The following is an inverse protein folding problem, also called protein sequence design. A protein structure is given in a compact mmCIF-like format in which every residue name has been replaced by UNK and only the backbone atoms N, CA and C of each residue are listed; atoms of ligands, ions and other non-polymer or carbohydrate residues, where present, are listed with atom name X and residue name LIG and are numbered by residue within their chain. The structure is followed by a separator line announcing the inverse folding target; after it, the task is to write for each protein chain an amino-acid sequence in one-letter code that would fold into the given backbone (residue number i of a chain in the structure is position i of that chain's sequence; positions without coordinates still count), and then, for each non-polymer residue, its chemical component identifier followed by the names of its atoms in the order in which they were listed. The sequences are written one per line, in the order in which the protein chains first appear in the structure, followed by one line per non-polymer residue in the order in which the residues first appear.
data_IF_061787560752
#
_entry.id   IF_061787560752
#
_cell.length_a   1.000
_cell.length_b   1.000
_cell.length_c   1.000
_cell.angle_alpha   90.00
_cell.angle_beta   90.00
_cell.angle_gamma   90.00
#
_symmetry.space_group_name_H-M   'P 1'
#
loop_
_entity.id
_entity.type
_entity.pdbx_description
1 polymer ?
#
# COMPACT_ATOMS: atom_id res chain seq x y z
N UNK A 1 6.12 -5.57 -12.29
CA UNK A 1 5.46 -6.10 -10.82
C UNK A 1 5.38 -5.27 -10.04
N UNK A 2 4.23 -4.68 -9.03
CA UNK A 2 4.13 -4.24 -7.55
C UNK A 2 4.63 -5.10 -6.26
N UNK A 3 5.46 -4.52 -5.78
CA UNK A 3 5.88 -5.59 -4.35
C UNK A 3 5.29 -4.55 -3.18
N UNK A 4 4.59 -4.81 -2.45
CA UNK A 4 4.25 -4.28 -1.19
C UNK A 4 5.17 -5.23 0.16
N UNK A 5 5.74 -4.15 1.11
CA UNK A 5 5.82 -4.90 2.42
C UNK A 5 5.94 -3.66 3.62
N UNK A 6 5.74 -4.21 4.73
CA UNK A 6 6.14 -3.51 5.81
C UNK A 6 4.75 -2.86 5.80
N UNK A 7 3.75 -3.45 5.81
CA UNK A 7 2.26 -2.68 6.18
C UNK A 7 1.74 -3.14 7.38
N UNK A 8 1.42 -1.95 7.86
CA UNK A 8 1.04 -1.47 8.96
C UNK A 8 -0.55 -0.82 9.22
N UNK A 9 -1.16 -1.36 10.10
CA UNK A 9 -2.89 -0.71 10.30
C UNK A 9 -2.67 -0.18 11.64
N UNK A 10 -3.09 1.17 12.03
CA UNK A 10 -3.06 1.62 13.13
C UNK A 10 -4.51 2.70 13.08
N UNK A 11 -4.66 3.27 14.76
CA UNK A 11 -5.88 4.36 14.94
C UNK A 11 -6.81 3.56 15.12
N UNK A 12 -7.36 2.47 15.58
CA UNK A 12 -8.65 1.85 15.59
C UNK A 12 -9.12 2.07 16.41
N UNK A 13 -8.80 2.15 17.72
CA UNK A 13 -9.37 3.12 18.85
C UNK A 13 -9.83 4.47 18.83
N UNK A 14 -9.32 5.21 18.38
CA UNK A 14 -9.27 6.61 18.08
C UNK A 14 -10.63 6.63 16.75
N UNK A 15 -10.62 5.89 15.60
CA UNK A 15 -11.71 5.31 14.88
C UNK A 15 -13.02 5.11 15.36
N UNK A 16 -13.31 4.15 16.41
CA UNK A 16 -13.86 3.90 16.78
C UNK A 16 -15.02 4.75 18.06
N UNK A 17 -14.21 5.17 18.70
CA UNK A 17 -14.20 6.61 19.63
C UNK A 17 -14.89 7.49 19.08
N UNK A 18 -14.30 7.38 17.85
CA UNK A 18 -14.32 8.69 16.94
C UNK A 18 -16.06 8.91 16.27
N UNK A 19 -16.11 7.52 16.22
CA UNK A 19 -17.46 6.76 15.42
C UNK A 19 -18.77 7.35 16.36
N UNK A 20 -18.49 6.69 17.44
CA UNK A 20 -19.47 6.60 18.56
C UNK A 20 -19.99 7.92 19.80
N UNK A 21 -19.06 9.08 19.23
CA UNK A 21 -18.82 10.86 19.27
C UNK A 21 -20.56 11.40 19.34
N UNK A 22 -21.00 11.10 18.26
CA UNK A 22 -22.32 11.63 17.62
C UNK A 22 -23.54 11.12 18.02
N UNK A 23 -23.61 10.02 18.55
CA UNK A 23 -23.97 8.89 19.49
C UNK A 23 -24.16 8.84 20.54
N UNK A 24 -23.43 9.66 21.26
CA UNK A 24 -22.68 9.24 22.76
C UNK A 24 -23.26 8.04 23.61
N UNK A 25 -22.20 7.39 22.52
CA UNK A 25 -22.42 5.69 22.91
C UNK A 25 -20.96 4.83 23.34
N UNK A 26 -20.55 5.66 24.46
CA UNK A 26 -19.17 5.15 24.31
C UNK A 26 -18.97 3.90 25.17
N UNK A 27 -20.12 4.12 25.96
CA UNK A 27 -20.78 2.86 26.94
C UNK A 27 -20.85 1.19 26.08
N UNK A 28 -20.77 1.53 25.08
CA UNK A 28 -20.95 0.26 24.01
C UNK A 28 -19.99 -0.37 23.28
N UNK A 29 -18.69 0.66 23.48
CA UNK A 29 -17.54 0.32 23.21
C UNK A 29 -16.59 -1.24 23.57
N UNK A 30 -17.09 -2.45 22.27
CA UNK A 30 -16.81 -3.35 22.89
C UNK A 30 -15.02 -4.15 22.25
N UNK A 31 -14.42 -3.08 21.36
CA UNK A 31 -13.31 -3.53 21.02
C UNK A 31 -12.08 -3.18 22.24
N UNK A 32 -11.06 -4.23 22.06
CA UNK A 32 -9.76 -4.08 22.58
C UNK A 32 -8.41 -4.23 21.52
N UNK A 33 -7.16 -3.92 22.51
CA UNK A 33 -5.94 -4.66 21.68
C UNK A 33 -5.94 -5.77 22.24
N UNK A 34 -5.98 -6.34 20.72
CA UNK A 34 -5.86 -8.08 21.04
C UNK A 34 -4.45 -8.58 22.16
N UNK A 35 -4.57 -9.35 23.06
CA UNK A 35 -3.61 -10.58 23.73
C UNK A 35 -2.92 -11.51 23.45
N UNK A 36 -3.62 -11.70 22.28
CA UNK A 36 -2.81 -12.57 21.62
C UNK A 36 -1.10 -12.60 21.70
N UNK A 37 -0.86 -11.31 21.50
CA UNK A 37 0.56 -10.92 20.94
C UNK A 37 1.47 -11.21 22.27
N UNK A 38 1.22 -11.49 22.91
CA UNK A 38 1.69 -11.95 24.46
C UNK A 38 1.63 -13.22 24.96
N UNK A 39 1.10 -14.49 23.80
CA UNK A 39 1.57 -15.95 23.69
C UNK A 39 0.01 -16.49 24.22
N UNK A 40 -0.76 -15.36 25.05
CA UNK A 40 -2.24 -16.11 25.95
C UNK A 40 -3.00 -16.49 24.93
N UNK A 41 -3.77 -17.58 25.13
CA UNK A 41 -5.13 -17.62 24.38
C UNK A 41 -5.79 -16.46 24.34
N UNK A 42 -6.39 -16.34 23.08
CA UNK A 42 -7.63 -15.41 22.91
C UNK A 42 -8.61 -15.27 22.95
N UNK A 43 -9.60 -15.49 23.71
CA UNK A 43 -11.42 -15.33 23.89
C UNK A 43 -11.77 -14.55 22.42
N UNK A 44 -10.92 -14.58 21.29
CA UNK A 44 -11.37 -13.37 19.92
C UNK A 44 -12.52 -14.42 19.53
N UNK A 45 -13.39 -13.21 19.12
CA UNK A 45 -14.84 -13.84 18.57
C UNK A 45 -14.13 -14.00 17.41
N UNK A 46 -13.33 -13.74 16.48
CA UNK A 46 -13.11 -14.35 15.11
C UNK A 46 -12.15 -15.95 15.12
N UNK A 47 -12.46 -16.58 16.31
CA UNK A 47 -11.23 -17.65 16.40
C UNK A 47 -12.51 -19.26 16.51
N UNK A 48 -13.92 -18.74 16.33
CA UNK A 48 -15.15 -19.33 17.05
C UNK A 48 -16.17 -19.90 15.23
N UNK A 49 -15.49 -19.69 13.95
CA UNK A 49 -15.84 -20.47 13.12
C UNK A 49 -15.03 -21.21 12.40
N UNK A 50 -15.13 -22.37 12.38
CA UNK A 50 -14.90 -23.51 11.95
C UNK A 50 -14.33 -23.44 10.33
N UNK A 51 -13.86 -22.54 10.16
CA UNK A 51 -13.46 -21.87 8.57
C UNK A 51 -11.80 -21.22 9.74
N UNK A 52 -10.89 -22.08 9.22
CA UNK A 52 -9.41 -21.64 9.51
C UNK A 52 -9.40 -20.02 9.73
N UNK A 53 -7.92 -19.71 10.68
CA UNK A 53 -8.15 -18.45 10.78
C UNK A 53 -7.61 -17.67 9.99
N UNK A 54 -9.21 -16.33 9.85
CA UNK A 54 -8.90 -15.77 8.20
C UNK A 54 -7.57 -14.58 8.70
N UNK A 55 -6.91 -15.00 9.73
CA UNK A 55 -5.75 -14.04 9.71
C UNK A 55 -4.63 -15.29 10.72
N UNK A 56 -3.99 -16.27 10.03
CA UNK A 56 -2.85 -16.79 10.83
C UNK A 56 -2.34 -14.81 11.44
N UNK A 57 -2.05 -14.96 12.40
CA UNK A 57 -1.08 -14.06 13.14
C UNK A 57 0.51 -13.84 12.52
N UNK A 58 0.36 -13.51 10.93
CA UNK A 58 1.53 -13.91 10.24
C UNK A 58 2.45 -13.29 10.71
N UNK A 59 3.66 -13.51 10.68
CA UNK A 59 4.76 -13.15 11.51
C UNK A 59 5.37 -11.45 10.50
N UNK A 60 4.42 -11.21 9.55
CA UNK A 60 4.32 -9.38 9.14
C UNK A 60 3.46 -8.96 9.62
N UNK A 61 2.56 -9.41 10.50
CA UNK A 61 1.74 -8.03 11.06
C UNK A 61 2.41 -7.66 12.54
N UNK A 62 3.50 -8.35 12.51
CA UNK A 62 3.60 -8.24 13.83
C UNK A 62 3.51 -6.88 14.89
N UNK A 63 2.57 -5.99 14.53
CA UNK A 63 2.52 -4.89 15.37
C UNK A 63 0.88 -3.87 15.67
N UNK A 64 -0.30 -4.54 15.28
CA UNK A 64 -1.09 -4.07 15.29
C UNK A 64 -2.24 -5.21 15.16
N UNK A 65 -2.16 -6.02 16.57
CA UNK A 65 -3.27 -6.91 16.76
C UNK A 65 -4.63 -6.14 17.37
N UNK A 66 -5.58 -5.29 16.60
CA UNK A 66 -6.43 -4.78 17.33
C UNK A 66 -7.58 -5.56 16.75
N UNK A 67 -8.34 -5.79 18.50
CA UNK A 67 -9.91 -6.89 17.79
C UNK A 67 -10.88 -5.92 17.74
N UNK A 68 -11.50 -5.63 16.99
CA UNK A 68 -12.79 -4.76 16.73
C UNK A 68 -13.79 -5.97 17.31
N UNK A 69 -14.74 -5.30 18.35
CA UNK A 69 -15.79 -6.19 18.74
C UNK A 69 -16.98 -6.14 18.20
N UNK A 70 -17.86 -7.03 18.08
CA UNK A 70 -18.90 -6.87 17.38
C UNK A 70 -19.99 -5.90 17.26
N UNK A 71 -20.43 -5.21 18.41
CA UNK A 71 -20.83 -3.97 18.56
C UNK A 71 -20.43 -2.87 17.86
N UNK A 72 -18.96 -2.67 17.67
CA UNK A 72 -18.23 -1.70 17.43
C UNK A 72 -18.20 -2.10 15.77
N UNK A 73 -18.24 -3.74 15.29
CA UNK A 73 -18.10 -3.73 14.01
C UNK A 73 -19.54 -3.67 13.37
N UNK A 74 -20.15 -3.51 13.96
CA UNK A 74 -22.04 -3.62 13.46
C UNK A 74 -22.06 -2.38 13.10
N UNK A 75 -21.53 -0.91 14.28
CA UNK A 75 -21.84 0.07 13.79
C UNK A 75 -20.51 0.82 12.47
N UNK A 76 -20.02 0.32 12.33
CA UNK A 76 -18.85 0.68 11.06
C UNK A 76 -19.65 0.45 9.79
N UNK A 77 -19.80 -1.18 9.86
CA UNK A 77 -20.22 -1.37 8.71
C UNK A 77 -22.00 -0.59 8.31
N UNK A 78 -22.46 -0.23 9.32
CA UNK A 78 -23.98 0.53 9.02
C UNK A 78 -23.71 2.02 8.55
N UNK A 79 -22.65 2.65 9.12
CA UNK A 79 -21.63 4.01 9.06
C UNK A 79 -21.28 3.59 7.19
N UNK A 80 -20.72 2.68 6.77
CA UNK A 80 -20.11 2.39 5.43
C UNK A 80 -21.42 2.73 4.64
N UNK A 81 -21.93 1.53 4.75
CA UNK A 81 -23.50 1.48 3.97
C UNK A 81 -24.30 3.09 3.77
N UNK A 82 -24.30 3.77 4.79
CA UNK A 82 -25.14 5.40 5.26
C UNK A 82 -24.05 5.97 4.46
N UNK A 83 -23.10 5.90 3.71
CA UNK A 83 -22.36 6.42 2.79
C UNK A 83 -20.92 7.18 3.38
N UNK A 84 -20.03 7.89 2.28
CA UNK A 84 -19.37 8.64 2.49
C UNK A 84 -19.26 9.41 4.29
N UNK A 85 -20.41 10.51 4.25
CA UNK A 85 -20.28 11.51 5.05
C UNK A 85 -20.64 10.92 6.80
N UNK A 86 -20.89 9.59 6.77
CA UNK A 86 -20.89 8.92 7.76
C UNK A 86 -19.58 8.51 8.23
N UNK A 87 -19.03 7.52 7.40
CA UNK A 87 -18.16 6.74 7.38
C UNK A 87 -16.56 7.39 7.89
N UNK A 88 -16.97 8.26 8.33
CA UNK A 88 -15.37 9.75 8.69
C UNK A 88 -14.57 9.12 9.20
N UNK A 89 -14.76 7.96 10.22
CA UNK A 89 -14.05 7.36 11.13
C UNK A 89 -12.58 6.44 9.86
N UNK A 90 -12.94 6.02 9.14
CA UNK A 90 -12.33 5.91 8.32
C UNK A 90 -11.08 6.33 7.91
N UNK A 91 -11.43 7.50 7.70
CA UNK A 91 -10.06 8.56 7.54
C UNK A 91 -8.84 8.69 8.87
N UNK A 92 -9.25 7.93 10.38
CA UNK A 92 -8.51 7.88 11.40
C UNK A 92 -8.13 6.33 10.98
N UNK A 93 -8.55 5.58 10.42
CA UNK A 93 -7.61 4.48 10.05
C UNK A 93 -6.79 4.21 9.29
N UNK A 94 -5.41 4.74 9.55
CA UNK A 94 -3.71 4.26 9.31
C UNK A 94 -3.64 3.36 8.59
N UNK A 95 -2.40 3.44 7.30
CA UNK A 95 -2.09 2.20 6.84
C UNK A 95 -0.65 3.17 6.66
N UNK A 96 0.43 2.25 6.58
CA UNK A 96 1.87 2.76 6.09
C UNK A 96 2.17 0.82 5.39
N UNK A 97 2.75 1.29 4.45
CA UNK A 97 3.40 0.63 3.24
C UNK A 97 4.65 0.92 2.75
N UNK A 98 5.91 -0.23 2.29
CA UNK A 98 6.40 0.46 1.75
C UNK A 98 6.21 -0.65 0.61
N UNK A 99 6.05 0.63 -0.61
CA UNK A 99 5.41 -0.18 -2.45
C UNK A 99 6.86 0.27 -3.11
N UNK A 100 7.12 -0.90 -3.79
CA UNK A 100 7.58 -0.79 -5.44
C UNK A 100 6.88 -0.91 -6.35
N UNK A 101 7.28 -0.44 -7.15
CA UNK A 101 6.31 0.01 -8.43
C UNK A 101 7.26 0.69 -9.69
N UNK A 102 6.45 0.41 -10.83
CA UNK A 102 7.35 1.21 -11.59
C UNK A 102 6.54 2.72 -11.85
N UNK A 103 7.76 3.49 -12.18
CA UNK A 103 6.94 4.96 -12.65
C UNK A 103 5.69 4.70 -13.57
N UNK A 104 5.79 4.31 -14.14
CA UNK A 104 3.69 4.44 -15.37
C UNK A 104 2.93 4.44 -14.10
N UNK A 105 3.35 3.26 -12.80
CA UNK A 105 1.95 2.88 -11.72
C UNK A 105 1.97 4.55 -11.13
N UNK A 106 3.59 4.78 -11.04
CA UNK A 106 3.50 6.40 -9.88
C UNK A 106 3.00 7.60 -10.40
N UNK A 107 2.50 7.45 -11.70
CA UNK A 107 1.95 8.78 -12.46
C UNK A 107 0.45 8.80 -12.03
N UNK A 108 -0.16 7.30 -12.04
CA UNK A 108 -1.38 7.12 -11.84
C UNK A 108 -2.13 7.45 -10.08
N UNK A 109 -0.98 6.83 -9.65
CA UNK A 109 -1.00 6.91 -7.94
C UNK A 109 -0.94 8.12 -7.63
N UNK A 110 0.09 8.93 -8.12
CA UNK A 110 0.26 10.79 -7.71
C UNK A 110 -0.86 11.21 -8.07
N UNK A 111 -2.00 10.93 -8.67
CA UNK A 111 -3.62 11.47 -8.62
C UNK A 111 -4.10 11.44 -7.12
N UNK A 112 -4.10 10.78 -6.35
CA UNK A 112 -4.32 10.09 -4.81
C UNK A 112 -3.66 11.06 -4.37
N UNK A 113 -3.88 12.81 -4.05
CA UNK A 113 -3.33 13.52 -2.93
C UNK A 113 -4.04 13.80 -1.78
N UNK A 114 -5.39 13.80 -1.86
CA UNK A 114 -5.73 13.95 -0.46
C UNK A 114 -5.79 12.70 0.73
N UNK A 115 -5.59 12.81 1.59
CA UNK A 115 -5.30 11.70 2.44
C UNK A 115 -3.96 11.25 2.85
N UNK A 116 -3.29 11.02 1.31
CA UNK A 116 -2.03 10.03 1.51
C UNK A 116 -0.98 11.06 1.73
N UNK A 117 0.03 10.19 1.82
CA UNK A 117 1.98 10.91 2.18
C UNK A 117 2.56 10.04 1.27
N UNK A 118 3.66 10.22 0.69
CA UNK A 118 4.15 9.03 0.14
C UNK A 118 6.09 10.05 0.56
N UNK A 119 6.99 9.06 0.42
CA UNK A 119 8.62 9.23 0.34
C UNK A 119 9.06 8.84 -0.22
N UNK A 120 9.29 9.02 -1.46
CA UNK A 120 9.74 8.63 -2.52
C UNK A 120 11.96 8.42 -2.12
N UNK A 121 12.05 6.86 -2.46
CA UNK A 121 13.73 6.93 -3.00
C UNK A 121 13.50 8.14 -4.38
N UNK A 122 14.95 9.38 -4.21
CA UNK A 122 15.05 9.96 -5.30
C UNK A 122 15.87 9.53 -6.59
N UNK A 123 15.14 9.34 -7.52
CA UNK A 123 15.83 8.61 -9.23
C UNK A 123 16.61 10.25 -9.70
N UNK A 124 16.32 11.70 -8.85
CA UNK A 124 16.96 12.59 -9.18
C UNK A 124 17.74 12.73 -8.40
N UNK A 125 18.80 12.60 -7.22
CA UNK A 125 19.73 12.65 -6.19
C UNK A 125 20.77 11.51 -6.07
N UNK A 126 20.25 10.16 -6.55
CA UNK A 126 20.70 9.20 -5.67
C UNK A 126 20.77 8.45 -7.29
N UNK A 127 19.88 8.55 -8.41
CA UNK A 127 20.29 7.51 -9.40
C UNK A 127 21.10 6.71 -9.91
N UNK A 128 22.54 7.18 -9.22
CA UNK A 128 23.70 7.20 -9.67
C UNK A 128 24.61 6.29 -8.85
N UNK A 129 23.63 5.95 -7.36
CA UNK A 129 24.27 5.57 -6.31
C UNK A 129 24.48 3.99 -6.69
N UNK A 130 24.03 3.08 -6.60
CA UNK A 130 23.84 2.00 -7.73
C UNK A 130 24.13 1.74 -8.96
N UNK A 131 24.79 0.59 -9.16
CA UNK A 131 24.50 -0.10 -10.89
C UNK A 131 23.04 -0.61 -10.87
N UNK A 132 22.24 -0.37 -12.53
CA UNK A 132 21.24 -0.52 -12.91
C UNK A 132 21.18 -1.93 -13.26
N UNK A 133 20.85 -2.71 -12.14
CA UNK A 133 20.75 -4.51 -12.97
C UNK A 133 18.69 -4.68 -13.42
N UNK A 134 18.94 -5.29 -13.86
CA UNK A 134 17.70 -6.04 -14.52
C UNK A 134 16.25 -5.93 -13.82
N UNK A 135 16.23 -6.45 -12.23
CA UNK A 135 15.57 -6.59 -11.47
C UNK A 135 14.91 -5.00 -10.70
N UNK A 136 15.85 -3.96 -11.72
CA UNK A 136 15.45 -2.10 -11.16
C UNK A 136 14.38 -2.41 -12.20
N UNK A 137 13.85 -3.20 -13.07
CA UNK A 137 12.65 -3.01 -14.27
C UNK A 137 11.62 -3.51 -14.17
N UNK A 138 10.62 -3.40 -14.07
CA UNK A 138 9.20 -3.90 -14.32
C UNK A 138 9.26 -4.36 -16.00
N UNK A 139 9.17 -5.94 -16.48
CA UNK A 139 9.18 -6.37 -17.68
C UNK A 139 9.02 -7.35 -17.82
N UNK A 140 7.50 -8.12 -17.16
CA UNK A 140 6.46 -8.98 -17.02
C UNK A 140 5.95 -9.23 -18.27
N UNK A 141 5.68 -8.45 -19.21
CA UNK A 141 4.77 -8.21 -20.77
C UNK A 141 5.68 -7.83 -21.47
N UNK A 142 6.88 -7.68 -21.52
CA UNK A 142 8.00 -7.73 -22.29
C UNK A 142 8.23 -9.09 -23.63
N UNK A 143 8.37 -8.93 -24.38
CA UNK A 143 8.60 -9.94 -25.65
C UNK A 143 9.90 -10.45 -25.40
N UNK A 144 10.49 -11.54 -25.83
CA UNK A 144 12.10 -11.82 -26.03
C UNK A 144 12.74 -10.72 -26.54
N UNK A 145 12.46 -10.45 -27.29
CA UNK A 145 13.30 -9.12 -28.62
C UNK A 145 13.20 -7.69 -27.55
N UNK A 146 11.87 -7.40 -27.00
CA UNK A 146 12.10 -6.31 -25.87
C UNK A 146 12.78 -6.23 -24.67
N UNK A 147 12.91 -7.68 -24.06
CA UNK A 147 13.49 -8.17 -23.49
C UNK A 147 15.09 -7.83 -23.45
N UNK A 148 15.80 -8.31 -24.66
CA UNK A 148 17.29 -8.44 -24.91
C UNK A 148 17.74 -6.96 -25.78
N UNK A 149 16.59 -5.85 -25.82
CA UNK A 149 16.48 -4.75 -26.04
C UNK A 149 16.63 -3.64 -24.29
N UNK A 150 16.27 -4.17 -23.46
CA UNK A 150 16.36 -3.62 -22.24
C UNK A 150 17.51 -4.00 -21.47
N UNK A 151 17.92 -5.70 -21.51
CA UNK A 151 18.97 -5.67 -21.20
C UNK A 151 20.42 -5.76 -21.73
N UNK A 152 20.60 -5.60 -22.91
CA UNK A 152 21.83 -5.78 -23.91
C UNK A 152 21.75 -3.99 -24.64
N UNK A 153 21.46 -3.21 -23.99
CA UNK A 153 21.42 -2.06 -24.57
C UNK A 153 21.11 -0.92 -23.58
N UNK A 154 19.67 -0.98 -23.22
CA UNK A 154 19.00 0.40 -22.09
C UNK A 154 20.11 0.18 -20.95
N UNK A 155 20.19 -1.02 -20.11
CA UNK A 155 21.04 -1.35 -18.84
C UNK A 155 22.31 -1.10 -18.77
N UNK A 156 23.30 -1.49 -20.10
CA UNK A 156 24.48 -0.79 -20.51
C UNK A 156 24.25 0.23 -20.62
N UNK A 157 23.87 1.16 -21.56
CA UNK A 157 23.79 2.49 -21.75
C UNK A 157 23.82 3.26 -20.23
N UNK A 158 22.56 3.18 -19.93
CA UNK A 158 22.74 3.68 -18.74
C UNK A 158 23.69 3.24 -17.40
N UNK A 159 24.27 2.50 -17.41
CA UNK A 159 25.51 2.47 -17.01
C UNK A 159 26.71 2.67 -16.93
N UNK A 160 27.12 3.04 -18.49
CA UNK A 160 27.78 3.76 -19.20
C UNK A 160 27.79 5.33 -18.71
N UNK A 161 26.69 5.87 -18.89
CA UNK A 161 26.34 7.16 -18.36
C UNK A 161 27.16 6.78 -16.72
N UNK A 162 26.33 6.29 -15.86
CA UNK A 162 26.43 6.04 -14.81
C UNK A 162 28.11 6.60 -14.20
N UNK A 163 29.32 5.37 -14.64
CA UNK A 163 30.50 5.19 -14.78
C UNK A 163 31.08 6.29 -14.86
N UNK A 164 30.79 6.95 -16.26
CA UNK A 164 31.81 8.51 -16.74
C UNK A 164 31.00 9.81 -15.61
N UNK A 165 29.72 9.64 -14.96
CA UNK A 165 29.18 10.82 -14.30
C UNK A 165 30.28 10.24 -13.31
N UNK A 166 30.29 9.16 -12.24
CA UNK A 166 31.13 9.00 -11.35
C UNK A 166 32.44 9.34 -11.40
N UNK A 167 32.76 9.26 -12.72
CA UNK A 167 34.51 9.72 -12.49
C UNK A 167 34.30 10.79 -12.94
N UNK A 168 34.21 11.91 -13.54
CA UNK A 168 34.13 13.18 -13.77
C UNK A 168 33.07 13.79 -13.20
N UNK A 169 32.08 13.77 -12.53
CA UNK A 169 31.10 14.50 -11.94
C UNK A 169 30.56 15.36 -12.89
N UNK A 170 30.40 15.27 -14.14
CA UNK A 170 30.29 16.11 -15.42
C UNK A 170 28.53 15.88 -15.85
N UNK A 171 27.93 16.69 -15.07
CA UNK A 171 26.36 16.69 -15.15
C UNK A 171 25.88 16.34 -16.65
N UNK A 172 26.21 16.41 -17.49
CA UNK A 172 26.30 15.92 -19.01
C UNK A 172 25.41 14.29 -18.52
N UNK A 173 26.68 13.54 -18.08
CA UNK A 173 26.29 11.94 -17.63
C UNK A 173 24.92 11.60 -17.10
N UNK A 174 24.64 12.25 -15.44
CA UNK A 174 23.77 12.59 -15.56
C UNK A 174 22.58 13.09 -15.88
N UNK A 175 22.46 13.83 -17.13
CA UNK A 175 21.30 14.03 -18.17
C UNK A 175 21.01 13.08 -18.75
N UNK A 176 22.05 12.23 -18.97
CA UNK A 176 21.96 11.02 -19.50
C UNK A 176 21.32 10.12 -19.07
N UNK A 177 21.16 9.92 -17.97
CA UNK A 177 20.42 8.87 -17.03
C UNK A 177 18.93 9.25 -17.00
N UNK A 178 19.04 10.63 -16.74
CA UNK A 178 17.65 10.66 -16.08
C UNK A 178 16.51 10.99 -17.54
N UNK A 179 16.90 10.76 -18.72
CA UNK A 179 16.22 11.56 -19.57
C UNK A 179 16.04 10.14 -20.74
N UNK A 180 17.43 8.96 -20.29
CA UNK A 180 16.75 7.35 -20.83
C UNK A 180 16.58 7.04 -20.07
N UNK A 181 16.14 7.12 -18.83
CA UNK A 181 15.17 6.08 -17.80
C UNK A 181 13.64 5.61 -18.20
N UNK A 182 13.68 4.28 -18.60
CA UNK A 182 12.42 4.21 -18.35
C UNK A 182 11.62 3.89 -17.86
N UNK A 183 10.17 4.27 -18.05
CA UNK A 183 8.78 4.36 -17.24
C UNK A 183 9.18 2.79 -16.39
N UNK A 184 9.20 2.03 -16.80
CA UNK A 184 9.34 0.71 -16.22
C UNK A 184 10.37 0.76 -14.90
N UNK A 185 11.29 1.54 -15.13
CA UNK A 185 12.14 1.70 -13.79
C UNK A 185 10.90 1.21 -12.26
N UNK A 186 11.90 0.55 -11.56
CA UNK A 186 10.91 0.29 -10.17
C UNK A 186 11.46 1.68 -9.18
N UNK A 187 10.27 2.23 -8.28
CA UNK A 187 10.62 3.23 -7.39
C UNK A 187 9.78 2.67 -6.20
N UNK A 188 10.86 2.51 -4.61
CA UNK A 188 10.61 2.91 -3.82
C UNK A 188 9.74 3.76 -3.58
N UNK A 189 8.23 3.62 -2.46
CA UNK A 189 8.16 4.58 -1.60
C UNK A 189 7.56 4.16 -0.29
N UNK A 190 7.74 4.76 0.74
CA UNK A 190 7.19 4.80 1.66
C UNK A 190 5.79 5.49 1.63
N UNK A 191 4.44 4.74 2.18
CA UNK A 191 3.49 5.16 2.02
C UNK A 191 2.57 5.59 3.14
N UNK A 192 1.82 6.69 3.48
CA UNK A 192 0.70 6.62 4.24
C UNK A 192 -0.49 7.22 3.95
N UNK A 193 -1.49 6.02 4.01
CA UNK A 193 -3.19 5.69 3.33
C UNK A 193 -3.95 5.78 4.99
N UNK A 194 -5.22 5.76 3.74
CA UNK A 194 -5.74 5.45 5.15
C UNK A 194 -7.07 4.40 4.40
N UNK A 195 -8.51 3.95 5.41
CA UNK A 195 -9.34 3.09 4.88
C UNK A 195 -10.19 3.91 4.16
N UNK A 196 -10.45 5.41 3.95
CA UNK A 196 -11.52 6.31 3.01
C UNK A 196 -10.80 5.98 1.55
N UNK A 197 -9.46 6.89 1.69
CA UNK A 197 -8.39 6.59 0.29
C UNK A 197 -8.77 5.42 -0.58
N UNK A 198 -8.32 4.64 0.50
CA UNK A 198 -7.86 3.25 0.37
C UNK A 198 -9.47 2.56 -0.75
N UNK A 199 -10.68 2.73 -0.03
CA UNK A 199 -12.49 2.58 -0.88
C UNK A 199 -11.95 3.26 -1.81
N UNK A 200 -11.92 4.81 -2.25
CA UNK A 200 -11.83 5.11 -3.26
C UNK A 200 -10.76 4.43 -4.26
N UNK A 201 -9.40 4.14 -3.77
CA UNK A 201 -8.97 3.49 -4.92
C UNK A 201 -9.33 1.83 -5.16
N UNK A 202 -9.54 1.57 -4.47
CA UNK A 202 -10.18 0.27 -4.88
C UNK A 202 -11.24 0.15 -5.91
N UNK A 203 -12.63 0.89 -5.47
CA UNK A 203 -13.52 0.80 -6.73
C UNK A 203 -12.91 1.23 -7.85
N UNK A 204 -12.21 2.46 -7.95
CA UNK A 204 -11.84 3.12 -9.18
C UNK A 204 -11.01 2.29 -9.68
N UNK A 205 -9.83 1.52 -9.38
CA UNK A 205 -9.21 0.73 -9.64
C UNK A 205 -9.25 -0.85 -9.78
N UNK A 206 -9.83 -1.32 -9.34
CA UNK A 206 -10.14 -3.18 -9.46
C UNK A 206 -10.25 -3.54 -10.35
N UNK A 207 -10.82 -3.08 -11.68
CA UNK A 207 -10.78 -3.27 -13.17
C UNK A 207 -10.21 -2.55 -14.17
N UNK A 208 -8.98 -2.31 -13.24
CA UNK A 208 -7.68 -1.10 -14.39
C UNK A 208 -7.33 -2.47 -15.13
N UNK A 209 -6.83 -1.93 -16.28
CA UNK A 209 -6.29 -2.84 -17.24
C UNK A 209 -4.68 -3.14 -16.78
N UNK A 210 -4.28 -2.09 -15.93
CA UNK A 210 -2.51 -2.39 -15.23
C UNK A 210 -2.81 -3.20 -14.04
N UNK A 211 -1.99 -4.46 -14.29
CA UNK A 211 -1.93 -5.56 -13.58
C UNK A 211 -1.60 -5.09 -12.08
N UNK A 212 -0.86 -4.57 -11.71
CA UNK A 212 -0.06 -3.25 -10.41
C UNK A 212 -1.33 -3.22 -9.77
N UNK A 213 -2.61 -2.85 -10.12
CA UNK A 213 -3.47 -2.12 -10.01
C UNK A 213 -4.35 -3.46 -9.06
N UNK A 214 -4.43 -4.14 -10.08
CA UNK A 214 -5.34 -5.51 -9.53
C UNK A 214 -4.41 -6.16 -8.28
N UNK A 215 -3.31 -6.28 -8.22
CA UNK A 215 -2.15 -6.64 -7.67
C UNK A 215 -2.68 -5.75 -5.91
N UNK A 216 -2.48 -4.48 -6.22
CA UNK A 216 -2.70 -3.49 -5.00
C UNK A 216 -3.79 -3.56 -4.72
N UNK A 217 -4.92 -4.15 -5.35
CA UNK A 217 -6.23 -4.05 -4.89
C UNK A 217 -6.59 -5.70 -4.15
N UNK A 218 -6.12 -6.59 -4.49
CA UNK A 218 -5.85 -7.63 -3.62
C UNK A 218 -5.03 -7.66 -2.69
N UNK A 219 -4.00 -6.63 -2.51
CA UNK A 219 -3.48 -6.04 -1.38
C UNK A 219 -4.60 -5.44 0.06
N UNK A 220 -5.51 -4.75 -1.19
CA UNK A 220 -6.61 -3.90 0.04
C UNK A 220 -7.52 -4.91 0.80
N UNK A 221 -7.89 -5.90 -0.19
CA UNK A 221 -8.57 -7.33 0.47
C UNK A 221 -7.84 -7.93 1.51
N UNK A 222 -6.86 -8.17 2.05
CA UNK A 222 -6.00 -8.41 2.89
C UNK A 222 -5.56 -7.88 3.92
N UNK A 223 -6.22 -6.36 3.99
CA UNK A 223 -5.98 -5.48 5.40
C UNK A 223 -7.09 -5.81 6.18
N UNK A 224 -6.86 -5.86 7.44
CA UNK A 224 -7.63 -6.08 8.92
C UNK A 224 -9.17 -5.45 8.31
N UNK A 225 -10.12 -6.20 8.36
CA UNK A 225 -11.49 -5.72 8.15
C UNK A 225 -11.60 -4.48 6.86
N UNK A 226 -11.15 -5.38 5.55
CA UNK A 226 -11.16 -5.08 4.11
C UNK A 226 -12.60 -4.61 3.90
N UNK A 227 -13.51 -5.31 4.42
CA UNK A 227 -14.73 -5.10 4.24
C UNK A 227 -15.49 -4.10 4.83
N UNK A 228 -14.97 -2.94 5.29
CA UNK A 228 -14.66 -1.83 6.10
C UNK A 228 -14.21 -0.86 4.15
N UNK A 229 -13.45 -1.13 3.62
CA UNK A 229 -13.28 -0.86 2.61
C UNK A 229 -13.82 -1.07 1.09
N UNK A 230 -13.89 -2.62 1.00
CA UNK A 230 -14.38 -3.62 -0.28
C UNK A 230 -15.72 -3.61 -0.57
N UNK A 231 -16.79 -3.19 0.72
CA UNK A 231 -17.90 -3.37 1.22
C UNK A 231 -19.05 -2.03 -0.10
N UNK A 232 -19.84 -1.67 -0.89
CA UNK A 232 -20.28 -0.83 -1.63
C UNK A 232 -20.81 0.14 -0.69
N UNK A 233 -20.77 1.49 -0.93
CA UNK A 233 -21.74 2.53 -0.12
C UNK A 233 -23.21 2.09 -0.87
N UNK A 234 -24.44 2.74 -0.01
CA UNK A 234 -25.39 2.43 -1.01
C UNK A 234 -25.67 3.33 -1.80
#
# INVERSE_FOLDING_TARGET
MIKIENTEVMGWEHAIRGMRNPLNSWDKMDSHDCPCHDGLDCDCPMVENDHEPAIECNETLEKSAFCVGENDYDLMMRLVEAGPEHAKYRRMIVVYADVTAPLYWWKEYDTYKVGTVANSCSTMHKIAANEFAYEDFSDEHLETGWLACLDDTIIPLLNRARTKFIATKDKRYWWQMIQLLPQSYNQRRTLMLNYEVLANIYYQRLNHKLDEWREFSGWIEQLPYSELITEKEA
#
